data_IF_534307847098
#
_entry.id   IF_534307847098
#
_cell.length_a   1.000
_cell.length_b   1.000
_cell.length_c   1.000
_cell.angle_alpha   90.00
_cell.angle_beta   90.00
_cell.angle_gamma   90.00
#
_symmetry.space_group_name_H-M   'P 1'
#
loop_
_entity.id
_entity.type
_entity.pdbx_description
1 polymer ?
#
# COMPACT_ATOMS: atom_id res chain seq x y z
N UNK A 1 -65.57 -15.85 6.81
CA UNK A 1 -64.88 -14.63 6.64
C UNK A 1 -63.39 -14.53 7.01
N UNK A 2 -62.26 -14.81 6.19
CA UNK A 2 -61.27 -15.36 5.93
C UNK A 2 -60.33 -14.12 6.06
N UNK A 3 -59.30 -14.36 7.01
CA UNK A 3 -58.69 -12.70 7.13
C UNK A 3 -56.40 -13.62 7.09
N UNK A 4 -56.08 -13.84 5.72
CA UNK A 4 -55.32 -14.08 5.29
C UNK A 4 -54.20 -13.10 5.63
N UNK A 5 -53.07 -13.69 7.28
CA UNK A 5 -51.84 -12.96 7.15
C UNK A 5 -51.02 -13.00 5.87
N UNK A 6 -50.23 -11.88 5.39
CA UNK A 6 -49.70 -11.91 4.76
C UNK A 6 -48.21 -11.76 5.51
N UNK A 7 -47.12 -12.71 6.03
CA UNK A 7 -46.10 -12.20 6.42
C UNK A 7 -45.33 -11.82 5.39
N UNK A 8 -44.51 -10.68 5.95
CA UNK A 8 -43.83 -10.10 5.32
C UNK A 8 -42.07 -10.52 5.63
N UNK A 9 -41.44 -11.42 4.98
CA UNK A 9 -40.32 -11.80 4.92
C UNK A 9 -39.13 -10.58 4.47
N UNK A 10 -38.17 -9.76 5.58
CA UNK A 10 -37.56 -9.13 5.76
C UNK A 10 -36.37 -10.31 4.99
N UNK A 11 -35.60 -9.91 4.05
CA UNK A 11 -34.23 -10.14 3.89
C UNK A 11 -33.53 -9.48 4.25
N UNK A 12 -32.78 -9.62 4.95
CA UNK A 12 -31.51 -9.17 5.49
C UNK A 12 -30.05 -9.25 4.62
N UNK A 13 -30.39 -8.41 3.52
CA UNK A 13 -29.05 -8.47 2.92
C UNK A 13 -27.89 -7.83 3.65
N UNK A 14 -26.93 -9.28 4.05
CA UNK A 14 -25.82 -9.15 4.52
C UNK A 14 -24.55 -8.25 3.30
N UNK A 15 -24.29 -7.11 3.33
CA UNK A 15 -23.99 -6.56 2.82
C UNK A 15 -22.30 -7.46 2.96
N UNK A 16 -22.04 -7.83 2.06
CA UNK A 16 -20.26 -8.57 1.96
C UNK A 16 -19.47 -6.95 1.56
N UNK A 17 -19.02 -6.67 3.05
CA UNK A 17 -18.14 -5.59 2.75
C UNK A 17 -16.56 -5.57 2.42
N UNK A 18 -16.60 -5.33 0.90
CA UNK A 18 -16.07 -5.69 0.25
C UNK A 18 -14.47 -4.34 1.01
N UNK A 19 -13.67 -5.38 1.67
CA UNK A 19 -12.53 -3.89 1.76
C UNK A 19 -12.57 -3.07 0.89
N UNK A 20 -12.60 -1.85 0.40
CA UNK A 20 -12.30 -0.96 -0.44
C UNK A 20 -11.13 -0.56 -0.12
N UNK A 21 -10.11 -1.39 -1.02
CA UNK A 21 -8.41 -0.36 -0.53
C UNK A 21 -8.40 0.84 -0.75
N UNK A 22 -7.66 1.71 -0.26
CA UNK A 22 -7.38 2.94 -0.97
C UNK A 22 -7.65 3.27 -2.20
N UNK A 23 -7.97 4.41 -3.12
CA UNK A 23 -7.79 5.17 -4.03
C UNK A 23 -6.31 5.24 -4.17
N UNK A 24 -6.06 4.78 -5.66
CA UNK A 24 -4.88 5.09 -6.56
C UNK A 24 -4.70 6.21 -7.67
N UNK A 25 -4.04 6.95 -7.45
CA UNK A 25 -4.42 7.63 -9.06
C UNK A 25 -4.18 7.35 -9.93
N UNK A 26 -4.51 7.91 -10.97
CA UNK A 26 -4.11 7.03 -12.41
C UNK A 26 -3.16 7.16 -12.81
N UNK A 27 -2.57 6.36 -13.26
CA UNK A 27 -1.28 6.00 -13.81
C UNK A 27 -0.09 6.18 -12.45
N UNK A 28 -0.23 5.77 -11.97
CA UNK A 28 0.71 5.72 -10.45
C UNK A 28 0.70 4.47 -10.45
N UNK A 29 2.39 3.56 -10.24
CA UNK A 29 2.28 2.05 -10.04
C UNK A 29 2.78 2.31 -8.58
N UNK A 30 1.66 1.51 -8.03
CA UNK A 30 1.46 1.45 -6.66
C UNK A 30 1.63 0.02 -6.34
N UNK A 31 2.58 -1.06 -6.71
CA UNK A 31 2.30 -2.25 -6.23
C UNK A 31 2.21 -2.64 -4.87
N UNK A 32 1.23 -3.97 -4.89
CA UNK A 32 0.89 -4.05 -3.59
C UNK A 32 1.28 -5.22 -3.49
N UNK A 33 1.06 -5.89 -1.94
CA UNK A 33 1.17 -7.18 -1.90
C UNK A 33 0.43 -7.93 -0.59
N UNK A 34 0.13 -9.26 -0.62
CA UNK A 34 -1.01 -9.40 0.70
C UNK A 34 -0.38 -9.95 1.71
N UNK A 35 -0.65 -9.15 3.34
CA UNK A 35 0.37 -9.68 4.29
C UNK A 35 0.10 -10.74 5.05
N UNK A 36 -1.31 -11.54 4.32
CA UNK A 36 -1.15 -13.18 5.07
C UNK A 36 0.26 -13.98 4.15
N UNK A 37 0.93 -13.62 3.56
CA UNK A 37 2.12 -14.11 2.92
C UNK A 37 3.56 -13.80 4.33
N UNK A 38 4.87 -14.48 3.87
CA UNK A 38 5.54 -14.40 4.27
C UNK A 38 6.61 -12.65 4.42
N UNK A 39 6.44 -12.10 5.65
CA UNK A 39 6.38 -11.08 6.10
C UNK A 39 7.72 -10.67 6.33
N UNK A 40 8.76 -9.75 5.95
CA UNK A 40 10.01 -9.28 6.44
C UNK A 40 10.10 -9.11 7.49
N UNK A 41 11.03 -9.13 7.94
CA UNK A 41 11.59 -9.28 10.09
C UNK A 41 12.52 -7.47 9.78
N UNK A 42 12.24 -6.38 9.26
CA UNK A 42 12.58 -5.04 9.33
C UNK A 42 12.02 -4.00 10.00
N UNK A 43 12.62 -2.47 9.51
CA UNK A 43 11.95 -1.48 10.03
C UNK A 43 12.41 -1.04 8.06
N UNK A 44 11.33 -0.26 7.48
CA UNK A 44 11.62 0.72 6.28
C UNK A 44 11.21 2.21 6.84
N UNK A 45 12.39 3.23 7.05
CA UNK A 45 12.31 4.43 7.63
C UNK A 45 12.81 5.09 6.52
N UNK A 46 12.31 6.63 6.11
CA UNK A 46 12.67 7.67 5.32
C UNK A 46 11.49 8.25 4.78
N UNK A 47 12.37 8.94 3.79
CA UNK A 47 10.94 10.62 3.20
C UNK A 47 10.35 9.74 2.08
N UNK A 48 8.92 10.15 2.51
CA UNK A 48 8.08 9.65 1.18
C UNK A 48 8.34 9.89 -0.20
N UNK A 49 8.38 9.86 -1.44
CA UNK A 49 9.16 10.65 -2.73
C UNK A 49 8.33 9.94 -3.92
N UNK A 50 7.64 10.58 -4.47
CA UNK A 50 6.72 10.37 -6.12
C UNK A 50 7.82 11.10 -6.52
N UNK A 51 8.63 10.21 -7.36
CA UNK A 51 8.72 10.61 -8.75
C UNK A 51 8.44 9.62 -10.21
N UNK A 52 8.32 10.50 -11.56
CA UNK A 52 7.34 9.74 -12.81
C UNK A 52 7.11 8.58 -12.60
N UNK A 53 5.37 9.21 -11.47
CA UNK A 53 4.39 8.13 -11.25
C UNK A 53 5.09 6.70 -10.38
N UNK A 54 5.84 6.77 -10.04
CA UNK A 54 6.34 5.77 -8.71
C UNK A 54 6.36 5.93 -7.61
N UNK A 55 5.95 5.39 -6.55
CA UNK A 55 6.39 5.54 -5.02
C UNK A 55 7.42 5.42 -4.29
N UNK A 56 8.41 5.54 -3.77
CA UNK A 56 9.25 5.61 -3.59
C UNK A 56 9.63 5.93 -1.83
N UNK A 57 10.31 5.25 -1.09
CA UNK A 57 11.30 5.75 0.54
C UNK A 57 12.50 5.99 -0.26
N UNK A 58 12.93 7.33 0.40
CA UNK A 58 14.24 7.75 0.64
C UNK A 58 14.98 7.38 1.85
N UNK A 59 15.71 6.22 1.83
CA UNK A 59 16.51 6.35 3.46
C UNK A 59 18.37 6.73 2.81
N UNK A 60 18.37 7.65 3.19
CA UNK A 60 20.20 7.69 3.30
C UNK A 60 20.03 8.49 1.88
N UNK A 61 19.18 9.37 1.61
CA UNK A 61 19.05 9.65 -0.48
C UNK A 61 19.31 8.62 -1.28
N UNK A 62 19.24 7.12 -0.95
CA UNK A 62 18.67 6.47 -1.96
C UNK A 62 17.47 6.14 -1.95
N UNK A 63 17.28 5.80 -3.51
CA UNK A 63 15.81 5.67 -3.62
C UNK A 63 15.08 4.26 -3.44
N UNK A 64 14.27 3.76 -2.68
CA UNK A 64 13.93 2.44 -2.96
C UNK A 64 12.29 2.45 -2.86
N UNK A 65 12.28 1.06 -4.16
CA UNK A 65 10.97 1.40 -4.29
C UNK A 65 10.21 0.54 -3.19
N UNK A 66 8.68 0.91 -3.16
CA UNK A 66 8.34 -0.02 -2.10
C UNK A 66 6.78 -0.97 -2.31
N UNK A 67 7.06 -1.77 -2.41
CA UNK A 67 5.83 -2.69 -1.98
C UNK A 67 4.88 -2.77 -1.04
N UNK A 68 3.54 -2.09 -0.83
CA UNK A 68 2.62 -1.45 -0.19
C UNK A 68 1.90 -3.08 0.08
N UNK A 69 1.29 -2.55 1.62
CA UNK A 69 0.42 -3.44 2.06
C UNK A 69 -0.83 -3.53 1.38
N UNK A 70 -1.45 -4.69 0.68
CA UNK A 70 -3.13 -4.59 -0.07
C UNK A 70 -4.01 -3.94 0.91
N UNK A 71 -4.35 -2.97 0.30
CA UNK A 71 -5.66 -1.93 0.89
C UNK A 71 -5.02 -0.30 0.96
N UNK A 72 -3.66 -0.04 1.30
CA UNK A 72 -3.11 1.19 0.88
C UNK A 72 -3.66 1.80 -0.13
N UNK A 73 -3.63 3.24 -0.51
CA UNK A 73 -3.63 3.94 -1.64
C UNK A 73 -2.57 5.48 -1.61
N UNK A 74 -3.06 5.66 -2.83
CA UNK A 74 -2.23 7.12 -3.01
C UNK A 74 -3.18 8.09 -3.46
N UNK A 75 -3.58 9.72 -3.22
CA UNK A 75 -4.11 9.85 -3.68
C UNK A 75 -3.85 11.46 -3.27
N UNK A 76 -3.85 12.45 -4.25
CA UNK A 76 -3.51 13.81 -4.35
C UNK A 76 -1.85 14.25 -3.38
N UNK A 77 -1.05 13.19 -3.69
CA UNK A 77 0.34 13.50 -3.05
C UNK A 77 0.12 13.04 -1.60
N UNK A 78 -0.63 11.81 -0.90
CA UNK A 78 -0.55 11.16 0.35
C UNK A 78 -1.02 9.92 0.33
N UNK A 79 -0.37 9.19 0.79
CA UNK A 79 -0.34 7.88 1.47
C UNK A 79 -1.76 7.94 2.08
N UNK A 80 -2.54 7.00 1.90
CA UNK A 80 -3.74 6.72 2.46
C UNK A 80 -4.42 5.18 3.10
N UNK A 81 -4.76 5.10 4.11
CA UNK A 81 -4.98 4.12 4.96
C UNK A 81 -6.35 3.52 4.12
N UNK A 82 -6.44 2.44 4.57
CA UNK A 82 -7.98 1.51 3.91
C UNK A 82 -9.36 2.02 4.23
N UNK A 83 -9.29 3.11 4.97
CA UNK A 83 -10.38 4.07 5.14
C UNK A 83 -10.26 5.26 4.43
N UNK A 84 -9.20 5.71 3.52
CA UNK A 84 -8.78 6.56 2.96
C UNK A 84 -8.96 7.80 3.74
N UNK A 85 -8.35 7.82 4.71
CA UNK A 85 -7.61 8.95 6.10
C UNK A 85 -5.81 9.28 5.21
N UNK A 86 -5.47 10.24 5.46
CA UNK A 86 -4.21 10.34 5.15
C UNK A 86 -3.42 9.68 5.98
N UNK A 87 -1.77 9.32 5.97
CA UNK A 87 -1.16 8.63 6.47
C UNK A 87 0.45 9.54 6.54
N UNK A 88 0.62 9.96 5.32
CA UNK A 88 1.80 10.64 5.39
C UNK A 88 1.71 11.42 3.86
N UNK A 89 2.34 12.44 3.77
CA UNK A 89 2.17 12.92 2.36
C UNK A 89 3.76 13.33 1.47
N UNK A 90 4.11 13.19 0.62
CA UNK A 90 5.07 13.28 -0.54
C UNK A 90 5.75 14.05 0.52
N UNK A 91 7.54 14.37 0.88
CA UNK A 91 8.09 15.01 1.57
C UNK A 91 8.58 14.81 2.95
N UNK A 92 7.08 14.28 3.65
CA UNK A 92 7.28 13.52 4.88
C UNK A 92 7.95 12.29 4.85
N UNK A 93 8.39 12.08 6.69
CA UNK A 93 9.29 10.85 7.05
C UNK A 93 7.98 9.73 6.96
N UNK A 94 8.34 8.41 6.71
CA UNK A 94 7.94 7.60 7.10
C UNK A 94 8.50 6.74 7.49
N UNK A 95 7.63 5.66 8.65
CA UNK A 95 8.00 4.87 9.47
C UNK A 95 7.27 3.40 9.05
N UNK A 96 7.60 2.13 8.55
CA UNK A 96 6.69 1.28 8.58
C UNK A 96 7.41 -0.22 9.34
N UNK A 97 6.95 -1.41 9.45
CA UNK A 97 7.37 -2.28 9.61
C UNK A 97 7.64 -3.08 8.29
N UNK A 98 8.77 -3.79 7.93
CA UNK A 98 9.17 -3.79 6.52
C UNK A 98 10.01 -4.55 6.20
N UNK A 99 11.13 -4.69 4.84
CA UNK A 99 12.56 -5.25 4.97
C UNK A 99 12.73 -4.84 3.54
N UNK A 100 14.20 -4.84 3.29
CA UNK A 100 14.71 -4.50 2.13
C UNK A 100 15.23 -5.63 0.98
N UNK A 101 15.09 -5.70 -0.11
CA UNK A 101 15.35 -7.08 -1.10
C UNK A 101 16.41 -6.18 -2.24
N UNK A 102 17.40 -6.80 -2.90
CA UNK A 102 18.57 -6.58 -3.59
C UNK A 102 18.21 -7.26 -5.21
N UNK A 103 16.56 -8.36 -5.34
CA UNK A 103 16.15 -9.17 -6.00
C UNK A 103 14.75 -8.58 -6.59
N UNK A 104 15.32 -8.14 -8.22
CA UNK A 104 13.80 -7.39 -8.63
C UNK A 104 12.77 -8.66 -9.22
N UNK A 105 13.16 -9.84 -9.27
CA UNK A 105 12.32 -10.99 -9.64
C UNK A 105 12.13 -11.60 -8.42
N UNK A 106 12.26 -11.15 -7.61
CA UNK A 106 11.49 -11.49 -6.12
C UNK A 106 10.30 -10.77 -5.93
N UNK A 107 10.60 -9.40 -5.97
CA UNK A 107 9.64 -8.13 -5.34
C UNK A 107 8.31 -8.31 -6.68
N UNK A 108 8.91 -8.68 -8.30
CA UNK A 108 7.89 -8.43 -9.18
C UNK A 108 7.04 -10.02 -8.95
N UNK A 109 7.67 -10.89 -8.11
CA UNK A 109 6.74 -12.32 -7.45
C UNK A 109 5.80 -11.97 -6.61
N UNK A 110 5.98 -11.12 -5.69
CA UNK A 110 5.55 -10.90 -4.43
C UNK A 110 4.39 -9.39 -5.30
N UNK A 111 4.34 -8.64 -6.12
CA UNK A 111 3.73 -8.01 -6.74
C UNK A 111 2.82 -8.37 -7.01
N UNK A 112 2.93 -9.27 -8.21
CA UNK A 112 1.93 -10.42 -8.93
C UNK A 112 2.24 -9.44 -10.09
N UNK A 113 2.86 -8.96 -10.32
CA UNK A 113 2.67 -7.25 -11.67
C UNK A 113 4.66 -7.09 -11.77
N UNK A 114 4.47 -6.58 -12.68
CA UNK A 114 6.31 -6.60 -13.57
C UNK A 114 6.46 -4.98 -13.16
N UNK A 115 7.59 -4.81 -12.97
CA UNK A 115 8.05 -3.50 -12.43
C UNK A 115 8.65 -3.12 -13.58
N UNK A 116 7.59 -1.50 -13.96
CA UNK A 116 8.14 -0.64 -15.01
C UNK A 116 9.25 0.06 -14.43
N UNK A 117 10.35 0.45 -15.84
CA UNK A 117 11.30 0.37 -16.55
C UNK A 117 11.57 2.13 -15.46
N UNK A 118 10.62 2.97 -15.47
CA UNK A 118 10.84 4.19 -14.61
C UNK A 118 10.79 3.89 -13.26
N UNK A 119 10.64 2.98 -12.79
CA UNK A 119 10.03 2.89 -11.39
C UNK A 119 11.29 1.86 -10.80
N UNK A 120 12.37 1.58 -11.93
CA UNK A 120 13.81 0.86 -11.09
C UNK A 120 14.58 1.80 -10.78
N UNK A 121 14.93 1.57 -8.77
CA UNK A 121 15.80 2.42 -8.72
C UNK A 121 17.21 1.69 -8.62
N UNK A 122 18.22 2.88 -8.50
CA UNK A 122 19.60 2.91 -8.77
C UNK A 122 20.12 2.68 -6.92
N UNK A 123 20.95 1.36 -6.49
CA UNK A 123 21.13 1.25 -5.35
C UNK A 123 21.76 -0.09 -4.66
N UNK A 124 21.94 -0.40 -3.89
CA UNK A 124 22.20 -1.78 -3.07
C UNK A 124 20.97 -2.26 -2.22
N UNK A 125 19.91 -1.18 -1.98
CA UNK A 125 18.80 -1.25 -1.42
C UNK A 125 17.71 -1.12 -1.80
N UNK A 126 17.43 -1.43 -3.07
CA UNK A 126 16.68 -0.85 -4.49
C UNK A 126 15.31 -1.47 -4.45
N UNK A 127 14.65 -1.90 -3.39
CA UNK A 127 13.24 -2.66 -3.18
C UNK A 127 13.08 -2.67 -1.59
N UNK A 128 11.95 -2.33 -1.13
CA UNK A 128 11.51 -2.58 0.21
C UNK A 128 10.19 -2.80 0.57
N UNK A 129 9.50 -3.79 1.32
CA UNK A 129 8.24 -4.02 1.43
C UNK A 129 8.19 -3.01 2.96
N UNK A 130 6.29 -2.74 2.77
CA UNK A 130 6.24 -2.00 4.14
C UNK A 130 4.90 -2.36 4.42
N UNK A 131 4.73 -2.21 5.76
CA UNK A 131 3.67 -3.00 6.55
C UNK A 131 3.30 -2.06 7.83
N UNK A 132 2.38 -2.17 8.28
CA UNK A 132 2.00 -1.02 9.55
C UNK A 132 2.88 0.34 9.16
N UNK A 133 2.18 1.17 8.42
CA UNK A 133 2.66 2.66 8.36
C UNK A 133 2.49 3.69 9.28
N UNK A 134 3.28 4.54 9.23
CA UNK A 134 2.99 5.80 10.09
C UNK A 134 3.71 6.88 10.01
N UNK A 135 3.28 7.82 9.97
CA UNK A 135 4.05 9.13 9.57
C UNK A 135 4.57 9.66 11.44
N UNK A 136 6.19 10.15 11.44
CA UNK A 136 6.46 10.57 11.81
C UNK A 136 8.03 10.86 12.61
N UNK A 137 8.53 11.73 13.09
CA UNK A 137 9.88 11.94 13.71
C UNK A 137 9.56 11.40 15.13
N UNK A 138 11.01 10.12 15.53
CA UNK A 138 11.22 9.40 16.60
C UNK A 138 12.10 10.47 17.64
N UNK A 139 11.91 10.66 18.44
CA UNK A 139 13.15 11.12 19.29
C UNK A 139 14.14 10.30 19.45
#
# INVERSE_FOLDING_TARGET
>A
MRRTWRMVIALLLLGSGCRRGGNVESGMFFPTWDPDGPVPGGIVQGVLVEEDRCLFIEPHGQRTLVLWEIGLGFEEGALLDPAGAPIAEVGELIHGGGGYYDDRDHFERLAEEQIPDRCIPEGAESFAMSYGVEAGLFE
#
